data_IF_585934209510
#
_entry.id   IF_585934209510
#
_cell.length_a   1.000
_cell.length_b   1.000
_cell.length_c   1.000
_cell.angle_alpha   90.00
_cell.angle_beta   90.00
_cell.angle_gamma   90.00
#
_symmetry.space_group_name_H-M   'P 1'
#
loop_
_entity.id
_entity.type
_entity.pdbx_description
1 polymer ?
#
# COMPACT_ATOMS: atom_id res chain seq x y z
N UNK A 1 14.22 8.62 5.23
CA UNK A 1 14.49 7.65 4.95
C UNK A 1 13.94 7.41 3.58
N UNK A 2 14.09 6.76 2.62
CA UNK A 2 13.66 6.65 1.05
C UNK A 2 12.41 5.63 1.37
N UNK A 3 11.86 5.67 0.09
CA UNK A 3 10.65 5.28 -0.03
C UNK A 3 10.40 3.00 0.12
N UNK A 4 11.47 2.89 -0.20
CA UNK A 4 12.39 1.16 -0.05
C UNK A 4 12.38 1.08 1.65
N UNK A 5 12.84 1.50 2.04
CA UNK A 5 13.33 1.50 3.41
C UNK A 5 11.86 1.58 4.30
N UNK A 6 11.03 2.72 3.77
CA UNK A 6 9.74 2.95 4.44
C UNK A 6 8.49 1.70 4.10
N UNK A 7 8.64 1.26 3.09
CA UNK A 7 8.06 -0.34 2.27
C UNK A 7 8.25 -1.23 3.34
N UNK A 8 9.91 -1.54 2.90
CA UNK A 8 10.22 -2.17 4.30
C UNK A 8 9.99 -2.62 5.55
N UNK A 9 9.84 -1.15 6.17
CA UNK A 9 9.13 -1.07 7.51
C UNK A 9 7.86 -1.45 7.84
N UNK A 10 6.96 -1.28 6.61
CA UNK A 10 5.82 -1.16 7.05
C UNK A 10 5.25 -2.57 6.59
N UNK A 11 5.82 -3.31 5.54
CA UNK A 11 5.69 -5.14 5.09
C UNK A 11 6.50 -6.38 6.27
N UNK A 12 7.44 -5.30 7.05
CA UNK A 12 7.94 -6.16 7.56
C UNK A 12 7.76 -6.00 9.23
N UNK A 13 7.16 -5.00 9.53
CA UNK A 13 6.03 -4.87 10.89
C UNK A 13 7.14 -4.34 11.69
N UNK A 14 8.43 -3.06 11.42
CA UNK A 14 9.07 -2.91 11.93
C UNK A 14 9.50 -1.74 12.40
N UNK A 15 9.54 -1.28 13.75
CA UNK A 15 9.89 -0.19 14.38
C UNK A 15 10.18 0.62 13.39
N UNK A 16 10.13 1.80 13.47
CA UNK A 16 10.85 2.92 12.83
C UNK A 16 11.94 3.64 14.07
N UNK A 17 13.29 3.81 13.82
CA UNK A 17 13.66 4.75 14.82
C UNK A 17 13.13 5.80 14.73
N UNK A 18 12.79 6.60 16.55
CA UNK A 18 12.58 7.21 16.59
C UNK A 18 12.65 9.00 15.80
N UNK A 19 14.57 9.02 15.97
CA UNK A 19 14.75 9.82 14.44
C UNK A 19 14.66 10.07 12.95
N UNK A 20 13.32 8.99 12.91
CA UNK A 20 13.08 9.05 11.31
C UNK A 20 12.14 10.22 11.25
N UNK A 21 12.88 11.28 10.02
CA UNK A 21 12.00 12.06 9.60
C UNK A 21 11.05 11.39 8.69
N UNK A 22 9.56 11.22 8.89
CA UNK A 22 8.94 10.43 7.74
C UNK A 22 8.21 11.99 6.57
N UNK A 23 8.36 11.23 5.11
CA UNK A 23 7.81 12.08 4.21
C UNK A 23 6.73 13.35 4.71
N UNK A 24 6.42 14.43 4.23
CA UNK A 24 5.31 15.55 4.61
C UNK A 24 4.05 15.05 3.35
N UNK A 25 3.63 13.76 4.20
CA UNK A 25 2.90 13.36 3.45
C UNK A 25 1.45 13.19 4.18
N UNK A 26 -0.15 13.06 3.84
CA UNK A 26 -1.17 13.45 4.47
C UNK A 26 -1.11 11.16 5.15
N UNK A 27 -1.00 10.58 4.31
CA UNK A 27 -0.98 9.10 4.59
C UNK A 27 -0.09 9.21 6.26
N UNK A 28 0.84 9.65 6.83
CA UNK A 28 1.75 9.48 8.07
C UNK A 28 0.96 10.29 9.02
N UNK A 29 0.21 10.94 8.61
CA UNK A 29 -1.10 11.32 9.87
C UNK A 29 -2.23 10.92 9.89
N UNK A 30 -2.18 9.23 9.17
CA UNK A 30 -3.12 8.62 9.86
C UNK A 30 -3.40 7.73 10.58
N UNK A 31 -4.18 7.26 11.48
CA UNK A 31 -3.89 6.64 12.96
C UNK A 31 -3.15 4.85 12.52
N UNK A 32 -3.41 4.91 11.68
CA UNK A 32 -3.22 3.39 11.15
C UNK A 32 -2.54 3.01 9.75
N UNK A 33 -1.75 4.19 9.99
CA UNK A 33 -0.44 4.18 8.65
C UNK A 33 0.34 2.56 8.53
N UNK A 34 0.45 2.77 9.89
CA UNK A 34 1.92 1.81 9.88
C UNK A 34 0.96 0.41 9.93
N UNK A 35 -0.10 -0.03 9.56
CA UNK A 35 -0.79 -1.48 9.63
C UNK A 35 -1.61 -1.49 8.44
N UNK A 36 -1.04 -0.38 7.16
CA UNK A 36 -1.36 -0.77 5.90
C UNK A 36 -0.81 -1.80 4.70
N UNK A 37 0.23 -2.41 5.07
CA UNK A 37 0.85 -3.41 4.68
C UNK A 37 0.85 -4.72 4.97
N UNK A 38 0.70 -4.70 6.53
CA UNK A 38 0.59 -5.98 7.40
C UNK A 38 -0.71 -6.27 8.15
N UNK A 39 -1.74 -5.83 7.94
CA UNK A 39 -3.05 -5.98 8.68
C UNK A 39 -3.61 -7.25 8.21
N UNK A 40 -4.00 -7.94 9.23
CA UNK A 40 -5.24 -8.95 9.46
C UNK A 40 -6.99 -8.31 9.23
N UNK A 41 -7.79 -9.33 8.80
CA UNK A 41 -9.15 -9.00 8.94
C UNK A 41 -9.70 -10.66 9.16
N UNK A 42 -10.50 -10.50 10.20
CA UNK A 42 -11.93 -11.68 10.63
C UNK A 42 -12.65 -11.54 9.64
N UNK A 43 -13.02 -10.36 8.79
CA UNK A 43 -14.27 -10.60 7.47
C UNK A 43 -13.60 -11.24 6.31
N UNK A 44 -12.52 -11.69 5.88
CA UNK A 44 -12.02 -12.02 4.98
C UNK A 44 -11.22 -13.55 5.08
N UNK A 45 -11.64 -14.52 4.45
CA UNK A 45 -10.67 -15.88 4.55
C UNK A 45 -9.24 -15.66 3.89
N UNK A 46 -9.17 -14.54 3.39
CA UNK A 46 -7.42 -14.14 2.72
C UNK A 46 -6.51 -13.99 3.83
N UNK A 47 -5.46 -15.10 4.23
CA UNK A 47 -4.07 -14.61 4.26
C UNK A 47 -3.58 -13.16 4.03
N UNK A 48 -3.15 -12.57 4.94
CA UNK A 48 -2.28 -11.01 5.17
C UNK A 48 -0.90 -11.90 4.48
N UNK A 49 -0.23 -10.87 3.40
CA UNK A 49 1.10 -11.21 2.75
C UNK A 49 1.86 -10.96 2.03
N UNK A 50 2.27 -10.06 2.56
CA UNK A 50 2.84 -8.53 1.48
C UNK A 50 4.62 -9.23 1.41
N UNK A 51 5.12 -8.77 0.37
CA UNK A 51 6.73 -8.93 0.59
C UNK A 51 7.18 -8.33 -0.69
N UNK A 52 8.31 -8.03 -0.70
CA UNK A 52 9.12 -7.11 -1.26
C UNK A 52 10.76 -7.84 -2.02
N UNK A 53 10.98 -7.53 -3.36
CA UNK A 53 12.10 -8.36 -3.95
C UNK A 53 13.00 -7.23 -4.63
N UNK A 54 14.22 -7.77 -4.58
CA UNK A 54 15.29 -6.64 -5.40
C UNK A 54 15.12 -7.85 -6.82
N UNK A 55 14.88 -6.96 -8.37
CA UNK A 55 14.78 -7.50 -9.44
C UNK A 55 16.18 -7.10 -9.76
N UNK A 56 17.28 -8.29 -9.86
CA UNK A 56 18.52 -7.76 -10.22
C UNK A 56 18.24 -7.42 -11.90
N UNK A 57 17.58 -7.99 -12.73
CA UNK A 57 17.82 -7.83 -14.15
C UNK A 57 16.70 -6.26 -14.33
N UNK A 58 15.31 -5.58 -13.90
CA UNK A 58 15.45 -4.45 -14.21
C UNK A 58 15.60 -3.73 -13.04
N UNK A 59 16.70 -3.49 -12.06
CA UNK A 59 16.98 -2.83 -11.20
C UNK A 59 16.31 -2.35 -10.27
N UNK A 60 15.10 -2.84 -10.20
CA UNK A 60 13.54 -2.41 -9.79
C UNK A 60 13.40 -3.38 -8.70
N UNK A 61 12.39 -2.91 -7.14
CA UNK A 61 12.09 -3.07 -6.21
C UNK A 61 11.13 -3.94 -6.88
N UNK A 62 10.20 -5.13 -6.32
CA UNK A 62 8.81 -5.49 -6.91
C UNK A 62 8.39 -5.60 -5.15
N UNK A 63 7.06 -5.33 -5.86
CA UNK A 63 6.39 -5.12 -3.86
C UNK A 63 4.73 -5.94 -4.28
N UNK A 64 4.78 -6.87 -3.61
CA UNK A 64 3.30 -7.07 -3.63
C UNK A 64 2.56 -6.90 -1.86
N UNK A 65 1.58 -6.35 -2.45
CA UNK A 65 0.87 -6.07 -1.13
C UNK A 65 -0.40 -6.92 -0.80
N UNK A 66 -1.16 -7.49 -0.01
CA UNK A 66 -1.92 -7.95 0.59
C UNK A 66 -2.29 -7.83 2.11
N UNK A 67 -3.04 -7.25 2.33
CA UNK A 67 -3.90 -6.61 3.76
C UNK A 67 -4.82 -6.38 3.96
N UNK A 68 -5.54 -6.52 4.86
CA UNK A 68 -7.18 -6.26 5.67
C UNK A 68 -6.87 -5.16 6.41
N UNK A 69 -7.13 -3.76 6.03
CA UNK A 69 -7.05 -2.86 6.68
C UNK A 69 -8.91 -2.26 6.82
N UNK A 70 -8.82 -1.69 7.52
CA UNK A 70 -10.15 -0.78 8.21
C UNK A 70 -9.37 0.80 7.96
N UNK A 71 -10.26 1.02 6.98
CA UNK A 71 -9.88 2.23 6.15
C UNK A 71 -10.69 3.62 6.37
N UNK A 72 -10.72 3.76 7.64
CA UNK A 72 -11.09 5.22 8.27
C UNK A 72 -11.22 6.33 8.27
N UNK A 73 -9.70 6.52 7.90
CA UNK A 73 -8.92 7.57 7.23
C UNK A 73 -8.64 7.76 5.89
N UNK A 74 -9.07 6.96 5.31
CA UNK A 74 -8.79 6.50 3.57
C UNK A 74 -7.29 6.29 3.43
N UNK A 75 -7.05 5.52 4.71
CA UNK A 75 -5.07 4.87 4.35
C UNK A 75 -4.75 4.33 3.04
N UNK A 76 -5.39 3.63 2.69
CA UNK A 76 -5.59 2.89 1.59
C UNK A 76 -5.43 4.30 0.00
N UNK A 77 -6.08 4.88 -0.09
CA UNK A 77 -6.03 6.59 -0.59
C UNK A 77 -5.27 6.87 -0.71
N UNK A 78 -4.04 7.55 0.37
CA UNK A 78 -3.62 7.69 0.98
C UNK A 78 -2.01 7.68 0.75
N UNK A 79 -2.36 6.41 0.95
CA UNK A 79 -0.86 5.38 0.79
C UNK A 79 -0.64 5.37 -0.32
N UNK A 80 -1.36 4.88 -1.63
CA UNK A 80 -1.67 4.61 -2.57
C UNK A 80 -0.98 5.90 -3.80
N UNK A 81 -1.71 7.37 -3.23
CA UNK A 81 -1.42 8.63 -3.60
C UNK A 81 0.31 8.48 -3.21
N UNK A 82 0.78 8.71 -2.07
CA UNK A 82 2.17 8.81 -1.84
C UNK A 82 3.11 7.70 -2.11
N UNK A 83 2.58 6.63 -2.78
CA UNK A 83 3.28 5.55 -3.60
C UNK A 83 3.68 5.67 -5.25
N UNK A 84 2.42 6.45 -5.95
CA UNK A 84 2.13 6.90 -7.05
C UNK A 84 3.49 7.10 -7.68
N UNK A 85 3.92 8.22 -7.35
CA UNK A 85 5.67 8.91 -7.80
C UNK A 85 6.61 7.56 -8.01
N UNK A 86 6.43 6.66 -7.27
CA UNK A 86 7.41 5.02 -7.42
C UNK A 86 6.70 4.33 -8.03
N UNK A 87 5.40 4.31 -8.66
CA UNK A 87 5.41 3.27 -9.42
C UNK A 87 5.24 3.38 -10.90
N UNK A 88 6.34 2.35 -11.48
CA UNK A 88 6.60 2.35 -12.86
C UNK A 88 5.66 1.80 -13.59
N UNK A 89 4.56 0.78 -13.46
CA UNK A 89 3.48 0.51 -14.04
C UNK A 89 2.67 1.39 -14.20
N UNK A 90 2.02 1.35 -15.60
CA UNK A 90 1.08 2.41 -15.88
C UNK A 90 -0.20 1.06 -16.41
N UNK A 91 -1.42 1.24 -16.18
CA UNK A 91 -2.21 0.61 -15.85
C UNK A 91 -2.63 -0.17 -14.32
N UNK A 92 -3.53 -1.35 -14.60
CA UNK A 92 -4.05 -1.53 -13.44
C UNK A 92 -2.24 -2.29 -12.22
N UNK A 93 -2.60 -2.41 -11.46
CA UNK A 93 -1.96 -2.24 -10.27
C UNK A 93 -2.23 -3.28 -8.93
N UNK A 94 -4.08 -3.56 -8.92
CA UNK A 94 -4.37 -3.90 -7.97
C UNK A 94 -5.79 -4.11 -7.64
N UNK A 95 -6.54 -3.91 -6.16
CA UNK A 95 -7.60 -4.19 -6.11
C UNK A 95 -8.29 -3.77 -4.91
N UNK A 96 -9.14 -3.14 -4.28
CA UNK A 96 -9.89 -3.21 -2.85
C UNK A 96 -10.86 -4.06 -3.09
N UNK A 97 -11.18 -4.22 -1.50
CA UNK A 97 -13.05 -4.80 -1.44
C UNK A 97 -13.60 -4.58 -0.04
N UNK A 98 -14.36 -3.65 -0.17
CA UNK A 98 -15.38 -3.26 1.05
C UNK A 98 -15.76 -4.45 1.37
N UNK A 99 -16.19 -4.89 2.79
CA UNK A 99 -16.43 -6.45 3.24
C UNK A 99 -18.36 -6.44 3.37
N UNK A 100 -18.97 -5.72 2.67
CA UNK A 100 -20.28 -5.66 2.52
C UNK A 100 -20.60 -5.65 0.67
N UNK A 101 -19.37 -5.34 0.21
CA UNK A 101 -19.61 -5.59 -1.29
C UNK A 101 -19.46 -6.90 -1.84
N UNK A 102 -19.65 -7.51 -2.58
CA UNK A 102 -19.35 -8.99 -3.71
C UNK A 102 -18.49 -8.28 -4.82
N UNK A 103 -18.14 -7.23 -5.15
CA UNK A 103 -16.94 -6.77 -6.05
C UNK A 103 -16.50 -5.92 -5.90
N UNK A 104 -15.41 -6.01 -6.36
CA UNK A 104 -13.94 -5.14 -6.02
C UNK A 104 -14.02 -4.00 -6.21
N UNK A 105 -12.93 -3.10 -6.24
CA UNK A 105 -12.84 -1.52 -6.96
C UNK A 105 -11.74 -1.93 -7.06
N UNK A 106 -11.34 -1.82 -8.36
CA UNK A 106 -9.80 -2.14 -9.31
C UNK A 106 -9.02 -0.59 -8.96
N UNK A 107 -7.86 -0.88 -8.87
CA UNK A 107 -6.73 0.16 -8.79
C UNK A 107 -5.61 -0.11 -9.84
N UNK A 108 -5.76 1.77 -10.56
CA UNK A 108 -5.15 1.84 -12.23
C UNK A 108 -4.12 3.09 -11.69
N UNK A 109 -3.15 2.78 -12.28
CA UNK A 109 -1.86 3.69 -12.44
C UNK A 109 -2.18 4.42 -13.92
N UNK A 110 -2.50 5.86 -13.95
CA UNK A 110 -2.85 6.72 -15.02
C UNK A 110 -2.45 8.13 -15.26
N UNK A 111 -1.45 8.36 -15.91
CA UNK A 111 -0.52 9.83 -15.51
C UNK A 111 -0.22 9.86 -14.43
N UNK A 112 1.17 8.57 -13.82
CA UNK A 112 0.66 8.88 -12.34
C UNK A 112 0.34 9.06 -11.66
N UNK A 113 -1.06 8.70 -11.30
CA UNK A 113 -2.14 8.96 -10.27
C UNK A 113 -3.09 7.87 -10.26
N UNK A 114 -3.36 7.69 -9.05
CA UNK A 114 -4.00 6.87 -8.85
C UNK A 114 -5.20 6.88 -9.40
N UNK A 115 -6.12 5.86 -10.01
CA UNK A 115 -7.57 6.33 -10.07
C UNK A 115 -8.46 4.60 -9.83
N UNK A 116 -9.63 4.42 -8.92
CA UNK A 116 -10.13 3.79 -8.66
C UNK A 116 -11.21 3.59 -9.66
N UNK A 117 -11.66 1.84 -10.46
CA UNK A 117 -13.09 1.92 -11.05
C UNK A 117 -13.61 0.50 -10.01
N UNK A 118 -14.97 0.96 -10.33
CA UNK A 118 -15.75 0.02 -10.13
C UNK A 118 -16.56 -1.35 -11.17
N UNK A 119 -16.84 -2.68 -10.94
CA UNK A 119 -16.65 -3.71 -12.03
C UNK A 119 -18.23 -3.57 -12.23
#
# INVERSE_FOLDING_TARGET
>A
MDVVGILHALIDDVELPSLVVLPKHEFFRCDRWKMVCCCGSYYFDGLTHSIMSFDMISKTWKVNIRANLKNYDSEIEKFLDWLAPYINTCGFIGYTRYEEFDDPTLVYIEDHKVVFKQI
#
